data_IF_758022308507
#
_entry.id   IF_758022308507
#
_cell.length_a   1.000
_cell.length_b   1.000
_cell.length_c   1.000
_cell.angle_alpha   90.00
_cell.angle_beta   90.00
_cell.angle_gamma   90.00
#
_symmetry.space_group_name_H-M   'P 1'
#
loop_
_entity.id
_entity.type
_entity.pdbx_description
1 polymer ?
#
# COMPACT_ATOMS: atom_id res chain seq x y z
N UNK A 1 -9.21 40.72 -23.62
CA UNK A 1 -9.37 40.97 -22.14
C UNK A 1 -9.21 39.44 -21.14
N UNK A 2 -9.35 38.23 -22.20
CA UNK A 2 -8.99 37.57 -21.15
C UNK A 2 -7.66 36.97 -20.87
N UNK A 3 -6.62 37.30 -21.97
CA UNK A 3 -5.28 36.71 -21.56
C UNK A 3 -4.22 37.42 -20.36
N UNK A 4 -5.15 38.50 -19.79
CA UNK A 4 -4.25 39.39 -18.41
C UNK A 4 -4.53 38.86 -17.18
N UNK A 5 -5.70 37.63 -17.16
CA UNK A 5 -6.01 37.40 -16.04
C UNK A 5 -5.74 35.88 -15.32
N UNK A 6 -5.27 35.26 -16.88
CA UNK A 6 -4.45 34.01 -15.97
C UNK A 6 -3.11 33.65 -15.88
N UNK A 7 -2.35 34.97 -16.85
CA UNK A 7 -1.00 35.35 -16.15
C UNK A 7 -1.40 35.67 -15.09
N UNK A 8 -1.79 36.57 -14.24
CA UNK A 8 -1.70 37.15 -12.71
C UNK A 8 -2.26 36.23 -11.99
N UNK A 9 -2.74 34.34 -12.35
CA UNK A 9 -3.42 33.64 -11.08
C UNK A 9 -1.89 32.12 -11.68
N UNK A 10 -1.19 32.49 -12.79
CA UNK A 10 -0.05 31.06 -12.48
C UNK A 10 0.85 32.18 -11.93
N UNK A 11 1.47 33.40 -11.78
CA UNK A 11 2.45 34.20 -11.47
C UNK A 11 1.89 34.13 -9.61
N UNK A 12 0.27 34.50 -9.18
CA UNK A 12 0.71 34.23 -7.93
C UNK A 12 0.37 32.90 -7.45
N UNK A 13 0.56 31.99 -7.88
CA UNK A 13 0.39 30.09 -7.64
C UNK A 13 2.13 30.07 -7.69
N UNK A 14 3.04 30.65 -8.71
CA UNK A 14 4.19 30.46 -8.36
C UNK A 14 5.25 31.84 -7.33
N UNK A 15 4.51 32.34 -6.87
CA UNK A 15 4.64 32.88 -6.08
C UNK A 15 4.20 32.55 -3.96
N UNK A 16 2.54 31.46 -4.08
CA UNK A 16 2.33 30.81 -3.31
C UNK A 16 3.49 29.73 -2.95
N UNK A 17 3.84 29.11 -3.99
CA UNK A 17 4.56 27.87 -4.16
C UNK A 17 6.51 28.22 -3.33
N UNK A 18 6.95 29.49 -3.91
CA UNK A 18 8.05 29.57 -3.29
C UNK A 18 7.92 30.57 -1.72
N UNK A 19 6.40 30.45 -1.63
CA UNK A 19 6.95 31.18 -0.10
C UNK A 19 6.44 29.70 0.55
N UNK A 20 5.64 28.79 0.14
CA UNK A 20 6.06 27.94 0.99
C UNK A 20 7.07 27.06 0.98
N UNK A 21 8.12 26.77 -0.01
CA UNK A 21 9.16 26.09 0.07
C UNK A 21 10.15 27.11 0.85
N UNK A 22 9.87 28.28 0.64
CA UNK A 22 10.54 29.23 1.76
C UNK A 22 10.44 28.83 3.28
N UNK A 23 9.10 28.99 3.40
CA UNK A 23 8.69 28.79 5.03
C UNK A 23 9.41 27.21 5.37
N UNK A 24 9.10 26.03 4.17
CA UNK A 24 9.33 24.73 4.74
C UNK A 24 11.05 25.02 4.94
N UNK A 25 12.16 25.27 4.31
CA UNK A 25 13.26 26.00 4.64
C UNK A 25 13.76 26.21 5.91
N UNK A 26 12.96 27.64 6.06
CA UNK A 26 13.15 27.82 7.45
C UNK A 26 12.88 27.46 8.77
N UNK A 27 11.94 26.48 8.51
CA UNK A 27 11.18 25.30 9.56
C UNK A 27 12.04 24.25 9.59
N UNK A 28 12.30 23.87 8.39
CA UNK A 28 13.76 22.63 8.76
C UNK A 28 14.96 23.28 9.14
N UNK A 29 15.41 24.31 9.00
CA UNK A 29 16.84 25.46 9.62
C UNK A 29 16.46 25.56 10.94
N UNK A 30 15.34 26.29 11.34
CA UNK A 30 14.81 26.59 12.55
C UNK A 30 14.88 25.22 13.50
N UNK A 31 14.44 24.04 12.68
CA UNK A 31 14.52 22.69 13.54
C UNK A 31 15.99 22.16 13.40
N UNK A 32 16.28 22.10 12.47
CA UNK A 32 18.56 22.21 12.75
C UNK A 32 18.93 23.08 13.88
N UNK A 33 18.48 24.16 13.73
CA UNK A 33 19.04 25.14 14.80
C UNK A 33 19.11 25.07 16.45
N UNK A 34 17.37 24.19 16.09
CA UNK A 34 17.16 24.28 17.96
C UNK A 34 17.82 22.21 18.47
N UNK A 35 17.94 21.77 17.43
CA UNK A 35 18.76 20.12 17.33
C UNK A 35 20.10 20.49 17.77
N UNK A 36 20.65 22.03 17.01
CA UNK A 36 22.05 22.42 17.88
C UNK A 36 21.82 23.22 19.13
N UNK A 37 21.49 23.67 19.41
CA UNK A 37 21.17 24.40 20.97
C UNK A 37 20.72 23.80 21.67
N UNK A 38 21.82 23.38 22.89
CA UNK A 38 21.77 22.67 24.08
C UNK A 38 21.52 20.83 23.35
N UNK A 39 22.80 20.38 23.06
CA UNK A 39 23.13 19.26 23.61
C UNK A 39 23.77 19.00 24.90
N UNK A 40 23.80 18.60 26.10
CA UNK A 40 24.41 17.98 26.53
C UNK A 40 24.00 16.75 25.66
N UNK A 41 25.67 16.59 24.92
CA UNK A 41 25.83 15.20 24.11
C UNK A 41 25.40 14.09 25.39
N UNK A 42 24.59 13.74 24.81
CA UNK A 42 24.39 11.80 24.98
C UNK A 42 25.89 11.41 24.30
N UNK A 43 26.84 11.05 25.13
CA UNK A 43 27.87 10.31 24.84
C UNK A 43 27.69 9.29 24.44
N UNK A 44 27.24 9.08 23.17
CA UNK A 44 27.38 7.63 22.36
C UNK A 44 28.58 6.85 22.80
N UNK A 45 28.38 5.89 23.39
CA UNK A 45 29.75 4.97 23.13
C UNK A 45 29.87 4.41 21.86
N UNK A 46 31.22 4.22 21.45
CA UNK A 46 31.52 4.08 19.61
C UNK A 46 31.20 2.52 19.57
N UNK A 47 30.86 1.81 20.97
CA UNK A 47 30.28 0.78 20.04
C UNK A 47 28.38 0.74 19.43
N UNK A 48 27.74 2.04 20.82
CA UNK A 48 26.30 2.33 20.15
C UNK A 48 26.48 3.08 18.50
N UNK A 49 27.23 3.72 18.02
CA UNK A 49 27.62 4.50 17.34
C UNK A 49 27.94 4.02 16.20
N UNK A 50 28.90 2.59 15.98
CA UNK A 50 28.34 1.61 15.16
C UNK A 50 27.37 0.77 14.93
N UNK A 51 26.82 0.31 15.83
CA UNK A 51 25.27 -0.26 15.85
C UNK A 51 24.50 0.63 14.99
N UNK A 52 24.48 1.65 15.51
CA UNK A 52 23.40 2.64 14.82
C UNK A 52 23.39 2.93 13.42
N UNK A 53 24.82 3.34 12.91
CA UNK A 53 26.01 3.51 11.48
C UNK A 53 25.33 2.38 10.64
N UNK A 54 25.32 0.97 11.23
CA UNK A 54 24.95 -0.24 10.04
C UNK A 54 23.35 -0.66 10.64
N UNK A 55 22.64 -0.05 11.48
CA UNK A 55 21.03 -0.01 11.33
C UNK A 55 21.06 1.19 10.01
N UNK A 56 21.51 2.05 9.98
CA UNK A 56 20.92 3.00 8.70
C UNK A 56 21.55 3.15 7.46
N UNK A 57 22.54 1.51 7.38
CA UNK A 57 23.37 1.49 6.85
C UNK A 57 22.63 1.60 5.66
N UNK A 58 22.78 2.18 3.94
CA UNK A 58 21.55 1.94 2.40
C UNK A 58 20.42 2.32 2.73
N UNK A 59 20.06 3.08 3.51
CA UNK A 59 18.69 4.14 3.91
C UNK A 59 19.20 5.02 2.93
N UNK A 60 18.72 5.28 1.79
CA UNK A 60 18.90 5.95 0.73
C UNK A 60 17.39 5.60 -0.36
N UNK A 61 17.32 6.80 -1.76
CA UNK A 61 16.75 6.44 -2.85
C UNK A 61 17.46 5.94 -3.20
N UNK A 62 17.96 4.32 -4.51
CA UNK A 62 18.32 3.88 -4.82
C UNK A 62 18.83 4.71 -6.23
N UNK A 63 19.97 4.43 -7.04
CA UNK A 63 20.35 4.76 -8.20
C UNK A 63 19.00 4.39 -8.80
N UNK A 64 18.46 4.84 -9.98
CA UNK A 64 17.50 4.69 -11.10
C UNK A 64 17.99 3.61 -11.95
N UNK A 65 17.42 2.19 -11.89
CA UNK A 65 17.11 1.28 -13.06
C UNK A 65 16.12 0.70 -13.34
N UNK A 66 16.29 0.18 -14.80
CA UNK A 66 14.97 -0.09 -15.67
C UNK A 66 14.30 -1.20 -14.60
N UNK A 67 13.52 -1.08 -14.15
CA UNK A 67 12.32 -2.24 -13.87
C UNK A 67 12.38 -3.37 -14.63
N UNK A 68 12.94 -4.39 -13.60
CA UNK A 68 12.17 -5.94 -14.36
C UNK A 68 11.38 -6.50 -13.54
N UNK A 69 10.24 -7.17 -13.87
CA UNK A 69 9.77 -7.86 -13.04
C UNK A 69 10.32 -8.70 -12.59
N UNK A 70 9.88 -9.62 -11.18
CA UNK A 70 9.79 -10.77 -10.63
C UNK A 70 8.81 -12.04 -11.70
N UNK A 71 9.77 -12.71 -11.55
CA UNK A 71 9.25 -14.56 -12.17
C UNK A 71 7.65 -14.48 -12.12
N UNK A 72 7.09 -14.68 -10.68
CA UNK A 72 6.08 -15.15 -10.09
C UNK A 72 4.92 -13.58 -10.53
N UNK A 73 5.45 -12.53 -10.83
CA UNK A 73 4.48 -11.40 -11.35
C UNK A 73 3.89 -11.34 -13.27
N UNK A 74 4.66 -12.13 -13.67
CA UNK A 74 4.95 -12.53 -15.02
C UNK A 74 4.11 -13.99 -15.43
N UNK A 75 4.18 -15.11 -14.11
CA UNK A 75 3.54 -16.00 -14.38
C UNK A 75 1.99 -15.84 -13.61
N UNK A 76 1.48 -14.61 -13.21
CA UNK A 76 0.54 -14.39 -13.00
C UNK A 76 -0.51 -13.63 -14.41
N UNK A 77 0.59 -13.12 -14.86
CA UNK A 77 -0.17 -12.35 -15.82
C UNK A 77 -0.65 -13.77 -17.36
N UNK A 78 0.34 -14.20 -17.29
CA UNK A 78 0.18 -15.60 -18.39
C UNK A 78 -1.33 -16.50 -17.77
N UNK A 79 -1.36 -16.79 -16.11
CA UNK A 79 -2.58 -17.46 -15.96
C UNK A 79 -3.65 -16.89 -15.58
N UNK A 80 -3.88 -15.70 -15.78
CA UNK A 80 -5.11 -14.47 -16.16
C UNK A 80 -5.88 -14.65 -17.07
N UNK A 81 -5.12 -14.86 -18.32
CA UNK A 81 -6.12 -15.18 -19.00
C UNK A 81 -6.86 -16.48 -19.36
N UNK A 82 -6.28 -17.82 -18.46
CA UNK A 82 -7.41 -18.81 -18.55
C UNK A 82 -8.40 -19.12 -17.08
N UNK A 83 -7.24 -18.71 -16.13
CA UNK A 83 -8.06 -19.18 -14.53
C UNK A 83 -7.97 -17.74 -14.12
N UNK A 84 -8.60 -17.85 -12.92
CA UNK A 84 -8.62 -16.88 -11.33
C UNK A 84 -7.46 -16.69 -10.89
N UNK A 85 -7.07 -15.99 -10.37
CA UNK A 85 -5.03 -15.86 -9.51
C UNK A 85 -5.38 -15.32 -8.46
N UNK A 86 -4.86 -16.66 -7.61
CA UNK A 86 -4.35 -16.27 -5.75
C UNK A 86 -2.85 -15.48 -6.08
N UNK A 87 -2.93 -14.44 -5.79
CA UNK A 87 -1.25 -13.95 -5.43
C UNK A 87 -0.86 -13.92 -4.17
N UNK A 88 -0.48 -14.94 -3.42
CA UNK A 88 0.49 -14.21 -1.78
C UNK A 88 1.85 -14.32 -2.11
N UNK A 89 2.26 -12.44 -1.94
CA UNK A 89 3.40 -12.37 -1.76
C UNK A 89 3.59 -11.42 -0.45
N UNK A 90 4.47 -10.91 0.08
CA UNK A 90 5.07 -10.06 1.34
C UNK A 90 4.19 -8.77 0.34
N UNK A 91 4.11 -7.89 1.89
CA UNK A 91 3.46 -6.41 1.27
C UNK A 91 5.22 -5.85 0.66
N UNK A 92 4.89 -4.86 -0.36
CA UNK A 92 6.61 -4.39 -0.70
C UNK A 92 7.15 -5.07 -2.10
N UNK A 93 6.21 -6.58 -2.68
CA UNK A 93 6.68 -6.95 -3.60
C UNK A 93 6.30 -6.99 -4.84
N UNK A 94 5.36 -5.97 -5.04
CA UNK A 94 5.49 -5.37 -6.24
C UNK A 94 4.13 -5.99 -6.89
N UNK A 95 3.34 -6.45 -5.97
CA UNK A 95 1.81 -7.28 -6.06
C UNK A 95 1.22 -6.31 -7.80
N UNK A 96 0.99 -5.46 -6.55
CA UNK A 96 0.27 -4.19 -7.53
C UNK A 96 0.60 -4.13 -9.03
N UNK A 97 1.88 -4.46 -9.35
CA UNK A 97 2.38 -4.39 -10.81
C UNK A 97 1.61 -5.49 -12.04
N UNK A 98 0.88 -6.31 -11.33
CA UNK A 98 0.34 -7.44 -11.71
C UNK A 98 -1.14 -6.64 -12.63
N UNK A 99 -1.85 -5.96 -11.04
CA UNK A 99 -2.90 -5.52 -11.37
C UNK A 99 -2.85 -4.41 -12.87
N UNK A 100 -1.44 -3.40 -12.48
CA UNK A 100 -1.38 -2.47 -13.36
C UNK A 100 -1.32 -3.07 -15.15
N UNK A 101 -0.52 -4.14 -15.15
CA UNK A 101 0.01 -4.65 -16.52
C UNK A 101 -1.90 -5.00 -17.16
N UNK A 102 -2.63 -5.76 -16.45
CA UNK A 102 -3.28 -6.31 -16.47
C UNK A 102 -4.57 -4.98 -16.93
N UNK A 103 -4.68 -4.34 -16.02
CA UNK A 103 -5.46 -3.38 -16.33
C UNK A 103 -5.23 -2.25 -17.56
N UNK A 104 -3.75 -1.86 -18.04
CA UNK A 104 -3.32 -1.33 -19.28
C UNK A 104 -4.07 -2.49 -20.52
N UNK A 105 -3.93 -3.69 -20.52
CA UNK A 105 -3.99 -4.54 -21.42
C UNK A 105 -5.72 -4.58 -21.67
N UNK A 106 -6.47 -4.48 -20.77
CA UNK A 106 -8.25 -4.64 -20.61
C UNK A 106 -8.85 -2.95 -21.14
N UNK A 107 -8.14 -2.30 -20.73
CA UNK A 107 -7.93 -0.59 -21.12
C UNK A 107 -7.90 -0.69 -23.09
N UNK A 108 -6.66 -1.49 -23.37
CA UNK A 108 -6.20 -1.31 -24.85
C UNK A 108 -7.42 -1.93 -25.44
N UNK A 109 -8.22 -2.87 -24.88
CA UNK A 109 -9.20 -3.95 -25.67
C UNK A 109 -10.74 -3.22 -25.65
N UNK A 110 -10.68 -2.27 -25.02
CA UNK A 110 -11.67 -1.45 -24.42
C UNK A 110 -12.92 -2.30 -23.53
N UNK A 111 -12.37 -3.31 -22.67
CA UNK A 111 -12.70 -3.75 -21.46
C UNK A 111 -12.66 -2.85 -20.16
N UNK A 112 -13.36 -3.48 -19.22
CA UNK A 112 -13.72 -2.67 -18.19
C UNK A 112 -12.69 -3.69 -17.05
N UNK A 113 -12.63 -2.98 -15.89
CA UNK A 113 -11.73 -3.55 -14.66
C UNK A 113 -12.45 -2.44 -13.49
N UNK A 114 -12.50 -3.58 -12.41
CA UNK A 114 -12.65 -3.13 -11.13
C UNK A 114 -11.51 -3.21 -10.10
N UNK A 115 -10.94 -2.43 -9.40
CA UNK A 115 -10.18 -2.51 -8.57
C UNK A 115 -10.67 -2.03 -7.03
N UNK A 116 -10.73 -2.98 -6.13
CA UNK A 116 -11.24 -2.95 -4.97
C UNK A 116 -10.07 -2.97 -4.10
N UNK A 117 -10.50 -2.19 -2.56
CA UNK A 117 -9.43 -2.12 -1.53
C UNK A 117 -10.28 -2.59 -0.41
N UNK A 118 -9.97 -2.99 0.03
CA UNK A 118 -10.37 -2.94 2.06
C UNK A 118 -11.33 -1.60 2.49
N UNK A 119 -10.03 -0.58 2.39
CA UNK A 119 -9.98 0.80 3.15
C UNK A 119 -10.33 1.82 2.22
N UNK A 120 -11.30 2.66 2.37
CA UNK A 120 -11.71 3.26 1.86
C UNK A 120 -10.35 4.45 1.37
N UNK A 121 -9.42 5.01 2.56
CA UNK A 121 -8.18 5.20 2.44
C UNK A 121 -7.34 4.83 0.99
N UNK A 122 -7.33 3.37 0.99
CA UNK A 122 -6.41 2.94 -0.45
C UNK A 122 -6.95 3.31 -1.65
N UNK A 123 -8.54 3.01 -1.37
CA UNK A 123 -9.16 3.57 -2.58
C UNK A 123 -8.66 5.18 -3.23
N UNK A 124 -8.41 5.96 -2.26
CA UNK A 124 -8.09 7.12 -2.74
C UNK A 124 -6.81 7.12 -3.40
N UNK A 125 -5.95 6.70 -2.51
CA UNK A 125 -4.18 7.01 -3.15
C UNK A 125 -4.41 5.82 -4.18
N UNK A 126 -4.80 4.88 -4.47
CA UNK A 126 -5.20 4.22 -5.64
C UNK A 126 -5.75 4.81 -7.09
N UNK A 127 -7.05 5.32 -6.79
CA UNK A 127 -7.32 6.77 -7.56
C UNK A 127 -6.35 7.42 -8.29
N UNK A 128 -5.87 8.15 -7.27
CA UNK A 128 -4.55 8.94 -7.26
C UNK A 128 -3.82 8.65 -8.43
N UNK A 129 -3.12 7.37 -8.27
CA UNK A 129 -1.89 6.34 -9.08
C UNK A 129 -1.95 6.28 -10.17
N UNK A 130 -3.82 5.51 -10.71
CA UNK A 130 -4.46 5.32 -11.73
C UNK A 130 -4.60 6.35 -12.58
N UNK A 131 -5.31 7.19 -11.96
CA UNK A 131 -5.83 8.16 -12.83
C UNK A 131 -4.22 8.61 -13.49
N UNK A 132 -3.19 8.86 -12.68
CA UNK A 132 -2.07 9.53 -13.25
C UNK A 132 -1.33 8.66 -14.21
N UNK A 133 -1.57 7.55 -13.96
CA UNK A 133 -1.15 6.39 -15.20
C UNK A 133 -2.16 5.92 -16.53
N UNK A 134 -3.15 5.87 -16.54
CA UNK A 134 -4.22 5.68 -17.37
C UNK A 134 -4.86 6.91 -17.65
N UNK A 135 -4.86 8.05 -17.13
CA UNK A 135 -5.60 9.17 -17.85
C UNK A 135 -7.28 8.96 -16.67
N UNK A 136 -7.35 10.58 -16.36
CA UNK A 136 -8.61 10.54 -15.11
C UNK A 136 -9.56 10.22 -15.84
N UNK A 137 -9.97 10.67 -17.42
CA UNK A 137 -10.96 10.12 -18.08
C UNK A 137 -11.29 8.87 -17.62
N UNK A 138 -10.33 7.53 -17.78
CA UNK A 138 -10.52 6.40 -18.18
C UNK A 138 -10.87 5.87 -16.62
N UNK A 139 -10.39 6.55 -15.17
CA UNK A 139 -10.57 6.13 -13.92
C UNK A 139 -12.22 6.88 -13.33
N UNK A 140 -12.66 5.89 -12.66
CA UNK A 140 -14.11 6.73 -11.59
C UNK A 140 -13.50 6.17 -10.20
N UNK A 141 -13.92 6.69 -9.36
CA UNK A 141 -13.75 6.19 -8.27
C UNK A 141 -15.30 6.31 -7.10
N UNK A 142 -15.64 4.90 -6.54
CA UNK A 142 -16.56 4.48 -5.80
C UNK A 142 -16.69 4.29 -4.83
N UNK A 143 -16.98 5.05 -3.96
CA UNK A 143 -17.31 4.54 -2.39
C UNK A 143 -18.35 5.31 -1.64
N UNK A 144 -18.76 4.89 -0.29
CA UNK A 144 -20.03 5.41 -0.25
C UNK A 144 -20.27 6.86 0.51
N UNK A 145 -18.81 7.64 -0.04
CA UNK A 145 -18.92 8.96 0.59
C UNK A 145 -18.82 9.88 -0.72
N UNK A 146 -17.85 8.98 -1.68
CA UNK A 146 -17.60 9.97 -2.73
C UNK A 146 -17.62 8.93 -4.20
N UNK A 147 -18.36 9.74 -5.30
CA UNK A 147 -18.62 9.35 -6.71
C UNK A 147 -18.26 9.79 -7.59
N UNK A 148 -17.22 9.99 -8.60
CA UNK A 148 -16.81 10.41 -9.76
C UNK A 148 -16.53 9.54 -10.52
N UNK A 149 -16.80 9.91 -12.05
CA UNK A 149 -16.62 9.48 -13.15
C UNK A 149 -17.03 7.39 -13.56
N UNK A 150 -18.15 7.08 -12.74
CA UNK A 150 -18.30 5.81 -12.17
C UNK A 150 -18.90 5.13 -13.58
N UNK A 151 -18.91 5.22 -14.60
CA UNK A 151 -19.18 4.99 -16.09
C UNK A 151 -18.09 4.65 -16.64
N UNK A 152 -16.09 5.03 -15.99
CA UNK A 152 -15.62 4.85 -16.31
C UNK A 152 -15.33 3.29 -16.65
N UNK A 153 -13.83 2.78 -17.56
CA UNK A 153 -13.93 1.55 -17.72
C UNK A 153 -12.92 0.70 -17.04
N UNK A 154 -11.97 1.92 -15.80
CA UNK A 154 -11.33 1.66 -14.19
C UNK A 154 -12.29 2.00 -13.51
N UNK A 155 -12.57 1.20 -12.66
CA UNK A 155 -13.22 1.48 -11.64
C UNK A 155 -12.58 1.04 -9.91
N UNK A 156 -12.31 2.23 -9.46
CA UNK A 156 -11.78 2.01 -8.24
C UNK A 156 -12.42 2.19 -7.16
N UNK A 157 -12.77 1.29 -6.43
CA UNK A 157 -13.81 0.97 -4.98
C UNK A 157 -13.30 0.52 -3.92
N UNK A 158 -14.32 0.57 -2.73
CA UNK A 158 -14.34 -0.16 -1.82
C UNK A 158 -14.85 -1.48 -1.89
N UNK A 159 -14.45 -2.99 -1.29
CA UNK A 159 -14.93 -3.77 -1.82
C UNK A 159 -16.27 -3.95 -1.11
N UNK A 160 -16.98 -3.29 -0.38
CA UNK A 160 -18.45 -3.27 -0.34
C UNK A 160 -19.71 -2.70 -1.66
N UNK A 161 -18.51 -1.79 -1.96
CA UNK A 161 -19.34 -0.75 -3.18
C UNK A 161 -19.24 -1.46 -4.39
N UNK A 162 -18.36 -2.01 -4.57
CA UNK A 162 -18.56 -3.56 -5.62
C UNK A 162 -19.64 -4.97 -5.22
N UNK A 163 -19.68 -5.09 -4.17
CA UNK A 163 -20.17 -6.10 -3.85
C UNK A 163 -21.97 -5.53 -3.62
N UNK A 164 -22.18 -4.02 -3.82
CA UNK A 164 -23.37 -3.62 -3.68
C UNK A 164 -23.62 -3.39 -4.66
N UNK A 165 -23.08 -2.92 -5.65
CA UNK A 165 -22.87 -3.62 -7.40
C UNK A 165 -23.71 -4.44 -7.76
N UNK A 166 -23.24 -5.44 -7.29
CA UNK A 166 -22.99 -7.12 -7.80
C UNK A 166 -25.22 -6.99 -7.29
N UNK A 167 -25.25 -7.04 -5.77
CA UNK A 167 -26.36 -7.33 -5.62
C UNK A 167 -27.47 -6.19 -6.07
N UNK A 168 -27.04 -5.02 -6.61
CA UNK A 168 -28.18 -4.13 -7.38
C UNK A 168 -28.10 -4.88 -8.90
N UNK A 169 -27.29 -5.14 -9.71
CA UNK A 169 -27.39 -6.11 -10.76
C UNK A 169 -28.14 -7.21 -10.91
N UNK A 170 -28.49 -8.19 -9.76
CA UNK A 170 -29.01 -8.93 -9.52
C UNK A 170 -30.01 -8.63 -9.55
N UNK A 171 -30.73 -8.02 -8.58
CA UNK A 171 -31.86 -7.04 -8.15
C UNK A 171 -32.84 -6.75 -9.63
N UNK A 172 -31.82 -5.68 -10.01
CA UNK A 172 -32.26 -5.63 -11.65
C UNK A 172 -32.68 -6.13 -12.96
N UNK A 173 -31.81 -7.55 -12.88
CA UNK A 173 -31.69 -8.21 -13.42
C UNK A 173 -30.73 -8.35 -14.75
N UNK A 174 -29.65 -7.16 -14.52
CA UNK A 174 -28.92 -6.55 -14.98
C UNK A 174 -27.13 -6.90 -15.15
N UNK A 175 -26.38 -7.12 -16.15
CA UNK A 175 -25.42 -7.61 -15.74
C UNK A 175 -24.05 -6.40 -15.23
N UNK A 176 -23.23 -6.79 -14.60
CA UNK A 176 -22.58 -5.97 -13.70
C UNK A 176 -21.56 -5.69 -14.83
N UNK A 177 -21.02 -4.07 -15.31
CA UNK A 177 -20.32 -3.53 -16.06
C UNK A 177 -18.71 -3.75 -16.23
N UNK A 178 -18.11 -4.80 -15.83
CA UNK A 178 -17.08 -5.51 -15.35
C UNK A 178 -16.67 -6.85 -16.08
N UNK A 179 -15.34 -6.91 -16.72
CA UNK A 179 -15.03 -8.05 -17.26
C UNK A 179 -13.61 -8.82 -16.48
N UNK A 180 -13.19 -7.63 -15.39
CA UNK A 180 -11.86 -8.13 -14.25
C UNK A 180 -12.35 -7.43 -13.39
N UNK A 181 -12.14 -7.98 -12.12
CA UNK A 181 -12.17 -7.77 -10.85
C UNK A 181 -10.60 -7.99 -10.04
N UNK A 182 -9.74 -6.73 -9.46
CA UNK A 182 -8.98 -6.66 -8.61
C UNK A 182 -9.13 -6.76 -7.26
N UNK A 183 -9.27 -8.17 -6.47
CA UNK A 183 -9.12 -7.83 -4.69
C UNK A 183 -8.14 -7.46 -4.15
N UNK A 184 -8.03 -6.30 -3.81
CA UNK A 184 -6.54 -6.01 -3.03
C UNK A 184 -7.14 -6.47 -1.58
N UNK A 185 -5.58 -6.90 -1.28
CA UNK A 185 -5.58 -6.94 0.40
C UNK A 185 -6.73 -8.14 0.75
N UNK A 186 -6.89 -9.38 -0.12
CA UNK A 186 -7.36 -10.50 0.05
C UNK A 186 -7.52 -11.24 1.43
N UNK A 187 -6.31 -11.05 2.24
CA UNK A 187 -6.21 -11.63 3.55
C UNK A 187 -7.41 -10.65 4.41
N UNK A 188 -8.29 -9.63 4.25
CA UNK A 188 -9.39 -9.38 4.75
C UNK A 188 -10.53 -10.34 4.64
N UNK A 189 -10.52 -11.30 4.25
CA UNK A 189 -11.58 -12.41 4.06
C UNK A 189 -11.69 -12.99 5.48
N UNK A 190 -10.37 -13.18 6.21
CA UNK A 190 -10.13 -13.53 7.36
C UNK A 190 -10.87 -13.14 8.47
N UNK A 191 -11.08 -11.54 8.38
CA UNK A 191 -11.75 -10.58 8.88
C UNK A 191 -13.01 -11.30 9.73
N UNK A 192 -13.14 -11.35 10.73
CA UNK A 192 -14.58 -11.85 11.57
C UNK A 192 -15.88 -10.38 11.35
N UNK A 193 -15.50 -9.37 11.11
CA UNK A 193 -16.45 -8.23 11.61
C UNK A 193 -16.64 -8.39 9.36
N UNK A 194 -15.89 -8.03 8.60
CA UNK A 194 -16.25 -7.63 7.22
C UNK A 194 -15.80 -8.92 6.25
N UNK A 195 -15.18 -9.92 6.43
CA UNK A 195 -14.90 -11.13 6.04
C UNK A 195 -16.08 -11.27 4.86
N UNK A 196 -16.87 -11.75 5.42
CA UNK A 196 -18.29 -12.00 5.06
C UNK A 196 -18.76 -10.73 3.26
N UNK A 197 -18.07 -9.65 3.52
CA UNK A 197 -18.41 -8.82 2.14
C UNK A 197 -17.16 -9.14 0.80
N UNK A 198 -15.97 -10.00 1.35
CA UNK A 198 -15.12 -10.64 0.56
C UNK A 198 -15.96 -12.00 0.06
N UNK A 199 -16.47 -12.97 0.84
CA UNK A 199 -17.38 -13.92 0.60
C UNK A 199 -18.29 -13.62 -0.39
N UNK A 200 -19.00 -12.76 -0.09
CA UNK A 200 -20.12 -11.96 -1.10
C UNK A 200 -19.91 -11.76 -2.15
N UNK A 201 -18.62 -10.91 -2.00
CA UNK A 201 -17.76 -10.40 -3.54
C UNK A 201 -17.36 -11.26 -4.51
N UNK A 202 -16.87 -12.44 -4.31
CA UNK A 202 -16.73 -13.86 -4.79
C UNK A 202 -17.17 -14.52 -5.04
N UNK A 203 -18.53 -14.57 -4.23
CA UNK A 203 -19.47 -16.15 -4.73
C UNK A 203 -20.80 -15.19 -6.05
N UNK A 204 -20.93 -13.69 -5.59
CA UNK A 204 -21.82 -13.27 -6.72
C UNK A 204 -21.30 -12.65 -7.87
N UNK A 205 -19.66 -12.83 -7.90
CA UNK A 205 -19.15 -12.21 -9.35
C UNK A 205 -19.37 -13.12 -10.39
N UNK A 206 -20.22 -13.27 -11.71
CA UNK A 206 -20.39 -14.22 -12.57
C UNK A 206 -18.86 -14.60 -12.89
N UNK A 207 -19.31 -15.61 -13.58
CA UNK A 207 -18.14 -16.64 -13.83
C UNK A 207 -17.52 -16.15 -15.46
N UNK A 208 -17.96 -15.03 -15.72
CA UNK A 208 -17.43 -14.47 -16.59
C UNK A 208 -16.34 -13.20 -16.68
N UNK A 209 -16.41 -12.80 -15.15
CA UNK A 209 -15.85 -11.97 -14.47
C UNK A 209 -14.45 -12.69 -14.24
N UNK A 210 -13.09 -12.10 -14.35
CA UNK A 210 -11.79 -13.20 -13.65
C UNK A 210 -11.43 -12.27 -12.77
N UNK A 211 -10.98 -13.03 -11.75
CA UNK A 211 -10.53 -12.62 -10.49
C UNK A 211 -9.39 -12.71 -10.27
N UNK A 212 -8.36 -11.61 -9.93
CA UNK A 212 -7.63 -11.37 -9.21
C UNK A 212 -7.51 -11.14 -7.77
N UNK A 213 -6.91 -12.26 -7.00
CA UNK A 213 -6.54 -11.67 -5.45
C UNK A 213 -5.28 -11.47 -4.89
N UNK A 214 -5.05 -10.43 -4.56
CA UNK A 214 -3.78 -10.14 -4.21
C UNK A 214 -3.85 -10.29 -2.58
N UNK A 215 -2.53 -10.97 -1.90
CA UNK A 215 -2.84 -10.84 -0.37
C UNK A 215 -1.06 -11.19 -0.25
N UNK A 216 -1.21 -9.95 1.08
CA UNK A 216 -0.01 -10.22 1.64
C UNK A 216 0.41 -11.45 2.21
N UNK A 217 -0.62 -12.01 2.81
CA UNK A 217 -0.49 -13.55 4.04
C UNK A 217 -1.87 -14.28 4.00
N UNK A 218 -1.62 -15.23 3.11
CA UNK A 218 -2.78 -16.50 3.65
C UNK A 218 -1.72 -17.67 3.78
N UNK A 219 -2.33 -18.17 5.24
CA UNK A 219 -1.75 -19.07 5.91
C UNK A 219 -1.98 -20.57 4.85
N UNK A 220 -3.53 -20.83 3.89
CA UNK A 220 -3.59 -21.79 3.49
C UNK A 220 -4.14 -21.31 2.34
N UNK A 221 -3.25 -21.02 1.20
CA UNK A 221 -3.14 -19.84 0.06
C UNK A 221 -4.41 -21.08 -1.30
N UNK A 222 -4.10 -22.57 -0.58
CA UNK A 222 -4.49 -23.47 -1.48
C UNK A 222 -6.07 -24.44 -1.29
N UNK A 223 -6.13 -23.88 0.01
CA UNK A 223 -7.61 -24.08 0.52
C UNK A 223 -8.37 -22.89 0.46
N UNK A 224 -7.94 -21.85 0.19
CA UNK A 224 -8.71 -20.94 -0.26
C UNK A 224 -9.22 -20.55 -1.87
N UNK A 225 -8.29 -21.15 -2.30
CA UNK A 225 -8.59 -21.18 -4.00
C UNK A 225 -9.07 -22.02 -4.37
N UNK A 226 -9.41 -23.41 -3.34
CA UNK A 226 -9.84 -24.58 -3.69
C UNK A 226 -11.60 -24.73 -3.39
N UNK A 227 -11.83 -23.50 -2.45
CA UNK A 227 -13.16 -22.60 -1.93
C UNK A 227 -13.70 -21.76 -2.88
N UNK A 228 -12.79 -21.08 -3.71
CA UNK A 228 -13.06 -20.03 -4.64
C UNK A 228 -13.58 -21.03 -5.76
N UNK A 229 -12.46 -21.91 -6.29
CA UNK A 229 -13.10 -22.97 -7.41
C UNK A 229 -14.44 -23.64 -7.33
N UNK A 230 -14.69 -24.22 -5.70
CA UNK A 230 -15.88 -24.50 -5.82
C UNK A 230 -17.34 -23.97 -5.78
N UNK A 231 -17.30 -22.43 -5.12
CA UNK A 231 -17.76 -21.18 -5.49
C UNK A 231 -18.74 -21.13 -6.68
N UNK A 232 -17.38 -21.05 -7.55
CA UNK A 232 -17.71 -20.66 -8.70
C UNK A 232 -17.85 -21.21 -10.38
N UNK A 233 -16.82 -22.49 -9.65
CA UNK A 233 -17.28 -23.15 -11.36
C UNK A 233 -15.54 -23.15 -11.81
N UNK A 234 -14.76 -22.28 -12.03
CA UNK A 234 -13.39 -22.87 -12.24
C UNK A 234 -12.12 -22.64 -11.65
N UNK A 235 -11.19 -22.47 -12.50
CA UNK A 235 -10.17 -23.14 -11.27
C UNK A 235 -9.35 -21.54 -10.87
N UNK A 236 -8.51 -21.60 -9.91
CA UNK A 236 -7.65 -20.69 -9.56
C UNK A 236 -6.07 -20.99 -9.72
N UNK A 237 -5.38 -20.55 -10.35
CA UNK A 237 -4.38 -20.49 -9.88
C UNK A 237 -3.42 -19.64 -9.17
N UNK A 238 -2.59 -20.63 -8.04
CA UNK A 238 -2.35 -20.42 -6.47
C UNK A 238 -0.64 -19.85 -7.26
N UNK A 239 -0.28 -18.52 -7.03
CA UNK A 239 1.11 -17.81 -6.88
C UNK A 239 1.63 -17.82 -5.36
N UNK A 240 2.52 -18.38 -4.55
CA UNK A 240 2.72 -18.64 -3.51
C UNK A 240 4.44 -18.23 -3.53
N UNK A 241 4.80 -16.51 -3.53
CA UNK A 241 6.08 -16.67 -3.32
C UNK A 241 6.24 -16.36 -1.56
N UNK A 242 6.66 -17.57 -1.30
CA UNK A 242 7.91 -17.65 0.02
C UNK A 242 8.85 -17.00 -0.24
N UNK A 243 9.36 -16.31 1.00
CA UNK A 243 10.56 -15.88 1.17
C UNK A 243 10.12 -14.14 2.21
N UNK A 244 11.43 -14.36 2.14
CA UNK A 244 12.11 -12.54 2.82
C UNK A 244 11.55 -11.71 1.81
N UNK A 245 11.11 -10.78 2.63
CA UNK A 245 10.82 -9.31 1.86
C UNK A 245 11.81 -8.61 0.75
N UNK A 246 11.72 -8.45 -0.09
CA UNK A 246 12.71 -7.92 -1.13
C UNK A 246 13.39 -6.19 -0.65
N UNK A 247 12.47 -5.86 0.51
CA UNK A 247 13.37 -4.35 1.20
C UNK A 247 13.32 -5.41 2.19
N UNK A 248 13.99 -5.65 2.80
CA UNK A 248 15.01 -5.56 4.72
C UNK A 248 13.98 -4.76 5.70
N UNK A 249 13.92 -5.48 6.60
CA UNK A 249 12.89 -4.33 7.64
C UNK A 249 13.92 -4.10 8.61
N UNK A 250 14.51 -3.10 9.42
CA UNK A 250 15.19 -3.15 10.85
C UNK A 250 14.69 -2.42 11.59
N UNK A 251 14.55 -2.94 12.92
CA UNK A 251 13.45 -2.48 13.69
C UNK A 251 14.64 -1.70 15.00
N UNK A 252 13.89 -0.25 15.09
CA UNK A 252 14.49 0.19 16.21
C UNK A 252 13.93 1.08 17.50
N UNK A 253 14.33 1.10 18.34
CA UNK A 253 14.21 1.82 19.60
C UNK A 253 14.57 2.93 19.87
N UNK A 254 13.37 4.39 19.44
CA UNK A 254 13.64 5.54 19.70
C UNK A 254 13.67 5.97 21.02
N UNK A 255 14.77 6.21 22.03
CA UNK A 255 14.22 6.58 23.70
C UNK A 255 13.72 8.37 23.58
N UNK A 256 13.51 7.99 24.70
CA UNK A 256 12.89 9.88 25.18
C UNK A 256 13.76 10.90 24.56
N UNK A 257 14.93 10.86 25.38
CA UNK A 257 16.40 11.75 25.00
C UNK A 257 16.84 11.54 23.65
N UNK A 258 15.94 11.18 22.76
CA UNK A 258 16.78 10.99 21.05
C UNK A 258 17.77 9.92 20.71
N UNK A 259 17.70 9.14 22.13
CA UNK A 259 19.03 8.33 21.34
C UNK A 259 17.89 7.03 20.45
N UNK A 260 18.87 6.61 19.57
CA UNK A 260 18.66 5.47 18.87
C UNK A 260 18.83 4.40 18.88
N UNK A 261 18.55 3.11 19.39
CA UNK A 261 19.13 1.88 19.55
C UNK A 261 18.16 0.78 18.70
N UNK A 262 19.28 -0.09 17.55
CA UNK A 262 18.76 -1.05 17.03
C UNK A 262 17.49 -2.13 18.20
N UNK A 263 16.69 -2.67 17.67
CA UNK A 263 15.86 -3.25 18.58
C UNK A 263 16.67 -4.52 19.10
N UNK A 264 16.91 -5.44 17.84
CA UNK A 264 17.72 -6.16 17.86
C UNK A 264 19.20 -6.65 17.61
N UNK A 265 20.15 -7.38 18.00
CA UNK A 265 21.33 -7.09 18.47
C UNK A 265 21.75 -7.79 16.78
N UNK A 266 23.29 -8.19 16.69
CA UNK A 266 23.55 -9.36 15.65
C UNK A 266 23.29 -10.44 15.66
N UNK A 267 23.15 -11.18 16.17
CA UNK A 267 21.99 -12.93 16.49
C UNK A 267 20.56 -12.49 16.69
N UNK A 268 20.21 -11.42 16.11
CA UNK A 268 18.76 -11.41 16.53
C UNK A 268 17.56 -11.39 17.98
N UNK A 269 19.03 -11.29 18.96
CA UNK A 269 18.39 -10.79 20.20
C UNK A 269 18.07 -9.43 20.57
N UNK A 270 17.16 -9.30 21.42
CA UNK A 270 16.68 -8.21 21.90
C UNK A 270 17.67 -7.61 22.34
N UNK A 271 18.17 -6.31 22.42
CA UNK A 271 19.28 -5.18 22.61
C UNK A 271 19.05 -5.07 23.77
N UNK A 272 20.11 -5.70 24.70
CA UNK A 272 19.90 -5.08 26.36
C UNK A 272 20.09 -3.61 26.66
N UNK A 273 21.11 -2.58 26.08
CA UNK A 273 21.02 -1.74 25.88
C UNK A 273 19.80 -0.83 26.05
N UNK A 274 19.00 -1.50 25.54
CA UNK A 274 17.49 -1.15 26.14
C UNK A 274 16.80 -1.06 27.13
N UNK A 275 17.26 -2.46 27.68
CA UNK A 275 16.74 -2.85 29.05
C UNK A 275 17.51 -2.17 29.98
N UNK A 276 19.07 -1.47 30.09
CA UNK A 276 19.61 -0.82 30.63
C UNK A 276 19.24 0.40 31.17
N UNK A 277 18.78 1.43 29.69
CA UNK A 277 18.36 2.28 29.54
C UNK A 277 16.86 2.56 30.17
N UNK A 278 15.80 1.33 30.11
CA UNK A 278 14.68 1.54 30.97
C UNK A 278 14.95 1.60 32.61
N UNK A 279 16.13 0.93 32.50
CA UNK A 279 16.21 0.97 34.46
C UNK A 279 16.79 1.90 35.03
N UNK A 280 17.83 2.50 34.16
CA UNK A 280 18.29 3.59 34.29
C UNK A 280 17.16 4.98 34.47
N UNK A 281 16.51 5.11 33.70
CA UNK A 281 14.99 6.03 33.76
C UNK A 281 14.39 6.00 35.32
N UNK A 282 13.52 4.79 35.29
CA UNK A 282 12.75 4.12 36.09
C UNK A 282 14.13 4.46 37.80
N UNK A 283 15.40 4.17 37.81
CA UNK A 283 15.45 4.94 38.95
C UNK A 283 16.59 6.67 38.94
N UNK A 284 15.72 7.28 37.79
CA UNK A 284 15.80 8.87 37.78
C UNK A 284 14.70 9.52 38.23
N UNK A 285 13.67 9.04 38.31
CA UNK A 285 11.88 9.25 38.05
C UNK A 285 11.92 8.96 39.92
N UNK A 286 12.29 7.89 40.34
CA UNK A 286 12.18 7.14 41.72
C UNK A 286 12.92 8.21 43.48
N UNK A 287 14.21 8.83 42.46
CA UNK A 287 14.92 9.83 42.48
C UNK A 287 14.27 11.56 43.14
N UNK A 288 13.15 11.48 41.85
CA UNK A 288 12.58 13.11 41.53
C UNK A 288 11.60 13.09 42.66
N UNK A 289 10.87 12.13 42.97
CA UNK A 289 9.31 11.63 44.27
C UNK A 289 10.18 11.60 45.64
N UNK A 290 11.10 11.83 45.97
CA UNK A 290 12.09 11.79 47.02
C UNK A 290 11.51 13.23 47.92
#
# INVERSE_FOLDING_TARGET
MARSREDKRSNRENARSNTNRRKERKVKRELAEKSSAKNDSAKFSSAQLKSVERLLQGIGTPEPRPFVPDAFQTEALEAIEFEDVLVTAPTGSGKTWIAREEIRRLLEQGKRAWYTTPLKALTNSKYTEFSAEFGAENVGILTGDRKENYDAPLIVGTTEIYRNQLFDSLRQGEQVKADFVILDEAHYLADEERGHVWEEAIILSPPRIRLLLLSATVGNADEFARWIEEVRGGKVHVINRAGSRPVELRAAFLAPNQQLFPLFDENGKFNRAIEQFAQEENRFERRRHR
#
